data_IF_083486809996
#
_entry.id   IF_083486809996
#
_cell.length_a   1.000
_cell.length_b   1.000
_cell.length_c   1.000
_cell.angle_alpha   90.00
_cell.angle_beta   90.00
_cell.angle_gamma   90.00
#
_symmetry.space_group_name_H-M   'P 1'
#
loop_
_entity.id
_entity.type
_entity.pdbx_description
1 polymer ?
#
# COMPACT_ATOMS: atom_id res chain seq x y z
N UNK A 1 -25.90 -7.24 13.31
CA UNK A 1 -26.19 -6.38 12.51
C UNK A 1 -25.16 -5.07 13.13
N UNK A 2 -24.13 -4.22 12.29
CA UNK A 2 -23.26 -3.73 12.77
C UNK A 2 -22.04 -3.21 12.12
N UNK A 3 -21.69 -4.38 10.93
CA UNK A 3 -20.38 -3.78 10.16
C UNK A 3 -20.15 -2.27 9.49
N UNK A 4 -19.31 -1.94 9.63
CA UNK A 4 -19.06 -0.57 8.35
C UNK A 4 -18.14 -1.11 7.53
N UNK A 5 -18.42 -0.77 6.69
CA UNK A 5 -17.89 -0.88 5.08
C UNK A 5 -17.40 -0.04 4.53
N UNK A 6 -16.15 -0.10 3.99
CA UNK A 6 -15.09 0.74 3.17
C UNK A 6 -15.68 0.68 1.57
N UNK A 7 -15.73 1.87 1.02
CA UNK A 7 -15.99 2.21 -0.30
C UNK A 7 -14.83 2.30 -1.13
N UNK A 8 -14.45 2.16 -2.41
CA UNK A 8 -13.18 1.79 -3.34
C UNK A 8 -14.15 2.54 -4.52
N UNK A 9 -12.81 3.07 -5.18
CA UNK A 9 -13.34 3.86 -6.15
C UNK A 9 -13.15 2.62 -7.33
N UNK A 10 -14.04 2.43 -8.34
CA UNK A 10 -14.28 1.35 -9.49
C UNK A 10 -13.01 1.66 -10.07
N UNK A 11 -11.66 1.13 -10.41
CA UNK A 11 -11.03 0.90 -11.22
C UNK A 11 -9.71 1.33 -10.59
N UNK A 12 -9.14 1.69 -9.21
CA UNK A 12 -8.39 2.49 -8.53
C UNK A 12 -8.09 1.29 -7.80
N UNK A 13 -7.59 0.04 -8.22
CA UNK A 13 -6.75 -1.42 -7.02
C UNK A 13 -6.25 -0.55 -6.38
N UNK A 14 -5.02 0.64 -6.86
CA UNK A 14 -4.23 1.30 -6.11
C UNK A 14 -4.14 1.78 -4.60
N UNK A 15 -5.73 2.00 -4.42
CA UNK A 15 -6.32 2.55 -3.61
C UNK A 15 -6.64 1.56 -2.85
N UNK A 16 -6.29 0.27 -2.91
CA UNK A 16 -7.02 -0.92 -1.82
C UNK A 16 -6.07 -1.82 -0.86
N UNK A 17 -5.55 -1.28 0.03
CA UNK A 17 -4.69 -1.49 0.78
C UNK A 17 -4.04 -2.96 1.01
N UNK A 18 -5.27 -3.57 0.64
CA UNK A 18 -4.80 -5.58 1.17
C UNK A 18 -4.18 -5.55 -0.02
N UNK A 19 -4.18 -4.85 -0.98
CA UNK A 19 -3.32 -5.49 -2.43
C UNK A 19 -2.07 -5.74 -2.73
N UNK A 20 -1.45 -4.60 -1.63
CA UNK A 20 -0.07 -4.08 -1.14
C UNK A 20 0.34 -5.01 0.02
N UNK A 21 -0.61 -5.58 0.88
CA UNK A 21 -0.56 -6.61 1.65
C UNK A 21 -0.47 -8.09 1.04
N UNK A 22 -1.01 -8.55 -0.19
CA UNK A 22 -1.53 -9.39 -1.28
C UNK A 22 0.16 -9.45 -1.82
N UNK A 23 0.89 -8.24 -2.39
CA UNK A 23 2.11 -8.28 -3.29
C UNK A 23 2.73 -8.63 -2.31
N UNK A 24 3.22 -8.18 -1.13
CA UNK A 24 4.23 -8.57 -0.62
C UNK A 24 4.10 -9.77 -0.02
N UNK A 25 2.97 -10.50 0.37
CA UNK A 25 2.93 -12.13 0.73
C UNK A 25 3.44 -12.97 -0.56
N UNK A 26 2.93 -12.54 -2.00
CA UNK A 26 3.27 -12.86 -3.30
C UNK A 26 4.81 -12.78 -3.52
N UNK A 27 5.35 -11.58 -3.06
CA UNK A 27 7.18 -11.62 -3.17
C UNK A 27 8.09 -12.75 -2.15
N UNK A 28 7.16 -13.29 -1.04
CA UNK A 28 7.74 -14.49 -0.26
C UNK A 28 7.72 -16.02 -0.84
N UNK A 29 5.77 -16.09 -1.39
CA UNK A 29 5.73 -17.04 -1.67
C UNK A 29 6.33 -17.65 -3.12
N UNK A 30 7.00 -16.53 -3.74
CA UNK A 30 7.59 -17.14 -5.12
C UNK A 30 8.86 -17.11 -5.08
N UNK A 31 9.06 -16.52 -3.48
CA UNK A 31 10.76 -17.02 -3.57
C UNK A 31 10.96 -18.50 -2.78
N UNK A 32 10.06 -18.74 -2.58
CA UNK A 32 9.64 -20.08 -1.82
C UNK A 32 9.00 -21.29 -2.35
N UNK A 33 8.58 -21.35 -3.44
CA UNK A 33 7.69 -21.54 -3.95
C UNK A 33 8.35 -22.90 -5.53
N UNK A 34 7.91 -23.84 -5.38
CA UNK A 34 8.67 -25.30 -6.34
C UNK A 34 7.30 -24.80 -7.59
N UNK A 35 6.32 -23.89 -7.52
CA UNK A 35 5.43 -23.64 -8.74
C UNK A 35 4.53 -25.07 -8.57
N UNK A 36 4.34 -25.63 -8.18
CA UNK A 36 3.50 -26.88 -7.70
C UNK A 36 1.84 -26.26 -7.21
N UNK A 37 0.67 -27.05 -7.18
CA UNK A 37 -0.02 -26.72 -6.31
C UNK A 37 -0.37 -26.97 -4.97
N UNK A 38 0.25 -27.97 -5.12
CA UNK A 38 0.40 -28.36 -3.56
C UNK A 38 1.46 -27.85 -2.92
N UNK A 39 2.81 -27.08 -3.15
CA UNK A 39 3.70 -26.41 -3.10
C UNK A 39 2.92 -24.94 -2.66
N UNK A 40 1.97 -24.52 -3.30
CA UNK A 40 1.00 -23.16 -3.02
C UNK A 40 0.33 -23.12 -1.92
N UNK A 41 -0.19 -24.47 -1.81
CA UNK A 41 -1.47 -24.29 -0.81
C UNK A 41 -0.64 -24.31 0.39
N UNK A 42 0.78 -25.25 0.34
CA UNK A 42 1.28 -25.03 1.69
C UNK A 42 1.99 -23.75 1.81
N UNK A 43 2.45 -23.06 0.80
CA UNK A 43 3.34 -22.01 1.05
C UNK A 43 2.77 -20.61 1.41
N UNK A 44 1.01 -20.30 1.21
CA UNK A 44 0.43 -19.71 0.85
C UNK A 44 0.15 -18.78 2.87
N UNK A 45 -0.21 -19.82 3.37
CA UNK A 45 -0.55 -19.30 4.55
C UNK A 45 1.05 -18.63 5.44
N UNK A 46 2.02 -19.99 5.00
CA UNK A 46 3.35 -19.25 5.72
C UNK A 46 4.00 -17.84 5.21
N UNK A 47 3.31 -17.45 3.91
CA UNK A 47 3.44 -16.25 2.86
C UNK A 47 2.87 -15.18 3.61
N UNK A 48 1.57 -15.34 3.83
CA UNK A 48 0.74 -14.38 4.81
C UNK A 48 1.54 -13.97 6.09
N UNK A 49 1.96 -15.30 7.12
CA UNK A 49 2.25 -14.75 8.16
C UNK A 49 3.67 -14.00 8.55
N UNK A 50 4.18 -14.27 7.44
CA UNK A 50 5.41 -13.38 7.06
C UNK A 50 5.02 -12.11 7.04
N UNK A 51 4.28 -11.33 6.65
CA UNK A 51 4.09 -9.98 6.90
C UNK A 51 4.06 -9.11 7.54
N UNK A 52 4.69 -8.70 8.58
CA UNK A 52 4.36 -8.01 9.89
C UNK A 52 3.13 -7.00 9.61
N UNK A 53 2.54 -6.95 11.38
CA UNK A 53 1.54 -6.33 11.08
C UNK A 53 1.71 -4.67 10.41
N UNK A 54 3.10 -4.16 11.19
CA UNK A 54 3.42 -3.07 11.15
C UNK A 54 3.46 -2.36 9.64
N UNK A 55 3.02 -3.41 8.44
CA UNK A 55 3.24 -2.69 6.90
C UNK A 55 1.86 -2.63 6.97
N UNK A 56 0.76 -2.96 7.23
CA UNK A 56 -0.63 -2.80 7.13
C UNK A 56 -1.28 -1.17 7.28
N UNK A 57 -0.35 -0.86 8.11
CA UNK A 57 -0.61 0.42 8.75
C UNK A 57 0.03 1.46 7.80
N UNK A 58 1.03 1.03 7.12
CA UNK A 58 1.88 1.55 6.46
C UNK A 58 1.12 1.97 4.67
N UNK A 59 0.48 0.82 4.53
CA UNK A 59 -0.30 0.49 3.11
C UNK A 59 -1.26 1.53 3.51
N UNK A 60 -2.25 1.28 4.63
CA UNK A 60 -3.43 2.24 4.80
C UNK A 60 -2.94 3.73 4.61
N UNK A 61 -1.41 4.34 5.12
CA UNK A 61 -1.07 5.57 5.40
C UNK A 61 -0.89 6.01 4.14
N UNK A 62 -0.06 4.99 3.16
CA UNK A 62 0.08 5.37 1.90
C UNK A 62 -0.88 5.53 0.88
N UNK A 63 -2.42 5.05 1.10
CA UNK A 63 -3.26 5.09 0.18
C UNK A 63 -3.90 6.47 0.83
N UNK A 64 -3.74 6.68 1.96
CA UNK A 64 -4.32 8.12 2.29
C UNK A 64 -4.08 9.19 1.30
N UNK A 65 -2.76 9.25 1.12
CA UNK A 65 -1.36 10.31 0.40
C UNK A 65 -1.88 9.60 -1.01
N UNK A 66 -2.02 8.80 -0.87
CA UNK A 66 -2.92 8.70 -3.11
C UNK A 66 -3.97 9.29 -3.18
N UNK A 67 -5.05 9.18 -2.03
CA UNK A 67 -6.64 10.18 -2.45
C UNK A 67 -5.61 11.16 -2.23
N UNK A 68 -5.16 11.95 -1.31
CA UNK A 68 -4.71 13.50 -1.29
C UNK A 68 -4.18 13.81 -2.55
N UNK A 69 -3.61 12.93 -3.02
CA UNK A 69 -2.45 13.21 -4.53
C UNK A 69 -3.71 13.65 -5.33
N UNK A 70 -4.56 12.27 -5.77
CA UNK A 70 -5.71 13.06 -6.20
C UNK A 70 -6.69 13.71 -5.96
N UNK A 71 -7.16 14.40 -4.71
CA UNK A 71 -8.09 15.31 -4.64
C UNK A 71 -7.21 16.69 -5.27
N UNK A 72 -5.60 16.89 -5.34
CA UNK A 72 -5.19 17.99 -5.66
C UNK A 72 -5.12 17.71 -7.01
N UNK A 73 -5.44 16.49 -8.02
CA UNK A 73 -5.67 16.49 -9.59
C UNK A 73 -4.41 16.21 -10.08
N UNK A 74 -3.48 15.39 -9.09
CA UNK A 74 -2.00 14.98 -9.95
C UNK A 74 -2.21 13.44 -10.47
N UNK A 75 -1.81 13.61 -11.47
CA UNK A 75 -1.88 12.64 -12.43
C UNK A 75 -1.04 11.23 -11.74
N UNK A 76 -1.46 9.77 -11.54
CA UNK A 76 -0.33 8.57 -11.21
C UNK A 76 0.72 8.10 -12.11
N UNK A 77 1.54 8.24 -11.17
CA UNK A 77 2.71 8.07 -11.56
C UNK A 77 3.65 8.84 -12.30
N UNK A 78 2.72 10.24 -12.54
CA UNK A 78 3.80 11.53 -12.40
C UNK A 78 4.89 11.88 -11.31
N UNK A 79 5.76 12.76 -11.82
CA UNK A 79 6.82 13.05 -10.90
C UNK A 79 6.47 13.70 -9.69
N UNK A 80 5.75 14.62 -9.84
CA UNK A 80 5.03 15.27 -8.69
C UNK A 80 4.04 14.20 -7.86
N UNK A 81 3.04 13.37 -8.65
CA UNK A 81 2.77 12.56 -7.55
C UNK A 81 4.00 11.70 -6.91
N UNK A 82 4.36 11.16 -7.29
CA UNK A 82 5.61 10.11 -6.70
C UNK A 82 6.05 11.14 -5.78
N UNK A 83 6.50 12.83 -5.90
CA UNK A 83 6.56 13.54 -5.28
C UNK A 83 6.04 13.47 -3.82
N UNK A 84 4.46 13.80 -3.83
CA UNK A 84 3.81 13.88 -2.76
C UNK A 84 3.33 12.29 -2.36
N UNK A 85 3.52 11.14 -2.52
CA UNK A 85 3.22 10.16 -2.01
C UNK A 85 4.20 9.57 -1.36
N UNK A 86 5.14 9.37 -1.96
CA UNK A 86 6.66 8.89 -2.15
C UNK A 86 7.71 9.47 -1.03
N UNK A 87 7.63 10.96 -1.38
CA UNK A 87 8.73 11.25 -0.95
C UNK A 87 8.65 12.74 0.00
N UNK A 88 7.57 12.68 0.08
CA UNK A 88 6.75 13.94 1.07
C UNK A 88 7.57 13.96 2.59
N UNK A 89 7.93 12.93 3.01
CA UNK A 89 8.88 13.04 3.77
C UNK A 89 10.31 12.16 3.55
N UNK A 90 11.02 13.01 3.30
CA UNK A 90 12.33 12.89 3.52
C UNK A 90 13.34 12.38 5.01
N UNK A 91 12.57 13.02 5.66
CA UNK A 91 13.47 12.57 7.31
C UNK A 91 11.95 12.35 8.17
N UNK A 92 11.83 11.23 9.45
CA UNK A 92 11.23 11.14 10.67
C UNK A 92 11.13 12.31 10.79
N UNK A 93 12.33 13.61 10.79
CA UNK A 93 11.72 14.73 11.68
C UNK A 93 11.59 15.88 10.81
N UNK A 94 11.49 15.73 9.87
CA UNK A 94 11.62 17.01 8.54
C UNK A 94 9.57 16.84 8.14
N UNK A 95 9.05 17.77 8.34
CA UNK A 95 7.80 18.37 7.54
C UNK A 95 8.63 19.26 6.33
N UNK A 96 8.26 18.80 5.40
CA UNK A 96 8.25 20.24 4.29
C UNK A 96 8.25 21.35 4.76
N UNK A 97 8.66 22.78 4.13
CA UNK A 97 8.45 24.01 4.34
C UNK A 97 7.27 24.15 4.05
N UNK A 98 6.59 24.05 2.99
CA UNK A 98 5.35 23.99 2.15
C UNK A 98 4.07 23.81 3.07
N UNK A 99 4.03 22.90 3.96
CA UNK A 99 3.43 22.43 4.94
C UNK A 99 3.34 23.53 6.32
N UNK A 100 4.31 24.39 6.22
CA UNK A 100 4.22 25.07 7.65
C UNK A 100 3.61 25.93 7.88
N UNK A 101 2.70 26.51 6.55
CA UNK A 101 1.81 27.86 6.62
C UNK A 101 0.31 27.27 6.51
N UNK A 102 -0.16 26.74 7.76
CA UNK A 102 -1.48 26.53 8.03
C UNK A 102 -1.97 27.47 8.75
#
# INVERSE_FOLDING_TARGET
>A
AGHMVIFYPSFHCELNFIEYFWGSAKVYAWANCEFTFSSLVRIVPEALAQVPNKLIWKYYQRILRMMEAYRHDLVYGSDDFKKHVFTRYSSHRRISESELHI
#
